data_IF_213996714815
#
_entry.id   IF_213996714815
#
_cell.length_a   1.000
_cell.length_b   1.000
_cell.length_c   1.000
_cell.angle_alpha   90.00
_cell.angle_beta   90.00
_cell.angle_gamma   90.00
#
_symmetry.space_group_name_H-M   'P 1'
#
loop_
_entity.id
_entity.type
_entity.pdbx_description
1 polymer ?
#
# COMPACT_ATOMS: atom_id res chain seq x y z
N UNK A 1 21.15 34.13 11.02
CA UNK A 1 20.56 32.90 10.65
C UNK A 1 21.97 33.00 9.55
N UNK A 2 22.80 31.66 8.90
CA UNK A 2 23.82 31.38 7.94
C UNK A 2 22.91 31.83 6.78
N UNK A 3 23.82 31.87 5.63
CA UNK A 3 22.82 32.48 4.50
C UNK A 3 22.02 31.37 3.49
N UNK A 4 22.42 30.29 4.13
CA UNK A 4 21.66 29.15 3.68
C UNK A 4 20.07 28.94 4.51
N UNK A 5 20.15 29.25 5.87
CA UNK A 5 18.92 29.04 6.41
C UNK A 5 17.89 30.67 6.10
N UNK A 6 18.57 31.67 5.68
CA UNK A 6 18.00 32.66 5.33
C UNK A 6 17.23 32.41 3.91
N UNK A 7 17.90 32.02 3.48
CA UNK A 7 16.87 31.31 1.75
C UNK A 7 15.96 30.42 2.41
N UNK A 8 15.94 29.64 3.38
CA UNK A 8 14.71 28.72 3.37
C UNK A 8 13.06 29.21 4.00
N UNK A 9 13.91 30.37 4.76
CA UNK A 9 12.58 31.85 5.20
C UNK A 9 12.31 32.82 4.50
N UNK A 10 13.08 33.15 3.33
CA UNK A 10 12.22 33.86 2.54
C UNK A 10 11.41 33.32 1.43
N UNK A 11 10.37 33.80 1.18
CA UNK A 11 9.26 33.44 0.11
C UNK A 11 9.73 34.02 -1.18
N UNK A 12 10.94 33.80 -1.29
CA UNK A 12 11.70 33.64 -2.99
C UNK A 12 12.11 32.33 -3.68
N UNK A 13 10.67 31.80 -3.50
CA UNK A 13 9.79 30.40 -4.26
C UNK A 13 11.01 30.29 -5.43
N UNK A 14 11.45 31.23 -6.40
CA UNK A 14 11.83 31.21 -7.50
C UNK A 14 13.01 30.47 -7.92
N UNK A 15 14.42 30.78 -6.52
CA UNK A 15 15.37 30.52 -7.51
C UNK A 15 16.08 29.13 -6.56
N UNK A 16 15.19 28.20 -5.79
CA UNK A 16 15.77 26.79 -4.42
C UNK A 16 15.52 25.86 -5.93
N UNK A 17 14.41 25.85 -6.57
CA UNK A 17 14.34 24.67 -7.22
C UNK A 17 13.95 25.51 -9.15
N UNK A 18 15.29 23.75 -9.54
CA UNK A 18 14.89 23.96 -11.15
C UNK A 18 13.47 23.89 -11.37
N UNK A 19 12.84 24.72 -13.03
CA UNK A 19 11.88 24.41 -13.09
C UNK A 19 11.65 22.37 -13.62
N UNK A 20 10.74 21.80 -13.48
CA UNK A 20 10.58 20.50 -13.68
C UNK A 20 10.50 20.11 -15.09
N UNK A 21 12.01 19.61 -16.23
CA UNK A 21 12.24 19.50 -17.51
C UNK A 21 10.53 18.77 -18.22
N UNK A 22 10.55 19.65 -19.13
CA UNK A 22 9.66 18.90 -20.01
C UNK A 22 9.79 17.23 -20.06
N UNK A 23 8.36 16.48 -19.73
CA UNK A 23 8.95 14.87 -20.21
C UNK A 23 9.80 14.76 -20.89
N UNK A 24 10.14 13.55 -21.28
CA UNK A 24 11.49 13.08 -22.53
C UNK A 24 10.57 11.74 -22.98
N UNK A 25 10.93 11.36 -24.12
CA UNK A 25 10.16 10.53 -25.33
C UNK A 25 9.94 9.06 -24.23
N UNK A 26 10.90 8.99 -22.87
CA UNK A 26 10.39 7.66 -22.34
C UNK A 26 9.84 7.77 -20.82
N UNK A 27 9.45 9.12 -20.53
CA UNK A 27 8.71 9.41 -19.65
C UNK A 27 7.01 9.51 -19.76
N UNK A 28 6.53 9.02 -18.57
CA UNK A 28 4.96 8.54 -18.77
C UNK A 28 4.12 9.27 -19.50
N UNK A 29 4.37 10.55 -18.45
CA UNK A 29 3.61 12.13 -19.12
C UNK A 29 3.69 12.60 -20.72
N UNK A 30 4.77 11.44 -21.15
CA UNK A 30 4.68 12.13 -22.59
C UNK A 30 4.00 11.25 -23.50
N UNK A 31 3.81 9.73 -22.61
CA UNK A 31 3.28 8.59 -23.54
C UNK A 31 1.92 8.36 -23.02
N UNK A 32 1.45 8.60 -22.15
CA UNK A 32 0.00 8.80 -21.74
C UNK A 32 -0.38 10.08 -21.47
N UNK A 33 -1.68 10.36 -21.83
CA UNK A 33 -2.68 11.71 -21.31
C UNK A 33 -3.25 11.59 -20.35
N UNK A 34 -2.75 12.39 -19.39
CA UNK A 34 -3.16 12.86 -17.67
C UNK A 34 -3.95 13.82 -17.43
N UNK A 35 -4.62 14.29 -17.18
CA UNK A 35 -5.27 15.14 -16.74
C UNK A 35 -4.82 15.86 -15.57
N UNK A 36 -3.85 17.28 -15.59
CA UNK A 36 -3.08 17.43 -14.26
C UNK A 36 -3.84 17.78 -13.38
N UNK A 37 -3.29 17.76 -11.96
CA UNK A 37 -4.53 18.10 -10.58
C UNK A 37 -3.75 19.34 -10.52
N UNK A 38 -4.70 20.75 -10.06
CA UNK A 38 -4.29 21.80 -9.47
C UNK A 38 -4.07 21.68 -7.74
N UNK A 39 -3.29 22.45 -7.42
CA UNK A 39 -3.70 22.70 -5.59
C UNK A 39 -4.99 23.12 -5.28
N UNK A 40 -5.64 23.71 -5.64
CA UNK A 40 -6.85 24.06 -5.58
C UNK A 40 -7.87 22.99 -5.77
N UNK A 41 -7.95 21.91 -6.97
CA UNK A 41 -8.50 20.95 -7.46
C UNK A 41 -7.95 20.28 -6.27
N UNK A 42 -7.01 19.95 -5.72
CA UNK A 42 -6.41 18.80 -4.51
C UNK A 42 -6.89 18.80 -3.46
N UNK A 43 -6.98 20.42 -2.73
CA UNK A 43 -7.63 21.19 -1.24
C UNK A 43 -9.09 20.34 -1.34
N UNK A 44 -10.20 20.56 -2.61
CA UNK A 44 -11.35 19.90 -3.13
C UNK A 44 -11.58 18.60 -2.85
N UNK A 45 -10.70 17.74 -3.34
CA UNK A 45 -10.71 16.66 -3.10
C UNK A 45 -11.74 16.03 -1.87
N UNK A 46 -12.45 15.27 -1.90
CA UNK A 46 -13.48 14.86 -0.91
C UNK A 46 -13.24 13.12 -0.56
N UNK A 47 -12.44 12.99 -1.48
CA UNK A 47 -12.33 11.73 -1.39
C UNK A 47 -10.33 11.37 -0.40
N UNK A 48 -10.11 11.39 0.61
CA UNK A 48 -9.17 11.48 1.33
C UNK A 48 -9.62 10.98 2.87
N UNK A 49 -8.85 10.23 3.73
CA UNK A 49 -9.10 10.12 4.60
C UNK A 49 -8.38 11.35 5.62
N UNK A 50 -9.17 11.65 6.48
CA UNK A 50 -8.88 12.93 7.77
C UNK A 50 -9.15 12.20 9.08
N UNK A 51 -8.07 11.87 9.55
CA UNK A 51 -8.26 11.59 10.95
C UNK A 51 -8.78 12.89 12.07
N UNK A 52 -10.21 12.07 12.93
CA UNK A 52 -11.05 13.24 13.47
C UNK A 52 -11.52 12.40 14.46
N UNK A 53 -10.32 13.25 16.11
CA UNK A 53 -11.31 12.86 17.17
C UNK A 53 -11.25 11.27 16.90
N UNK A 54 -12.02 10.42 17.25
CA UNK A 54 -12.25 8.61 17.61
C UNK A 54 -11.65 8.12 16.31
N UNK A 55 -11.87 8.59 15.53
CA UNK A 55 -11.74 8.49 13.80
C UNK A 55 -10.91 8.37 13.54
N UNK A 56 -9.63 7.67 13.77
CA UNK A 56 -7.99 7.87 13.22
C UNK A 56 -7.22 6.50 13.00
N UNK A 57 -7.81 5.69 13.28
CA UNK A 57 -7.64 4.07 13.01
C UNK A 57 -7.73 3.41 11.98
N UNK A 58 -6.28 2.75 11.54
CA UNK A 58 -6.33 2.21 10.22
C UNK A 58 -5.74 0.74 10.98
N UNK A 59 -6.56 -0.04 10.21
CA UNK A 59 -6.45 -1.44 10.55
C UNK A 59 -5.91 -2.30 9.34
N UNK A 60 -5.15 -2.66 9.69
CA UNK A 60 -4.41 -4.15 9.05
C UNK A 60 -5.25 -5.20 9.34
N UNK A 61 -5.44 -5.82 8.34
CA UNK A 61 -5.72 -7.22 7.97
C UNK A 61 -5.02 -8.42 6.97
N UNK A 62 -4.08 -8.81 7.96
CA UNK A 62 -3.55 -9.93 7.46
C UNK A 62 -4.47 -11.12 6.59
N UNK A 63 -4.09 -11.54 5.49
CA UNK A 63 -4.84 -12.42 4.77
C UNK A 63 -3.99 -13.12 4.01
N UNK A 64 -4.11 -14.65 4.68
CA UNK A 64 -3.88 -16.07 4.16
C UNK A 64 -2.54 -16.08 5.51
N UNK A 65 -1.60 -16.70 4.72
CA UNK A 65 -0.70 -17.35 5.66
C UNK A 65 0.83 -16.54 5.65
N UNK A 66 1.10 -16.03 6.71
CA UNK A 66 2.42 -15.32 7.05
C UNK A 66 3.24 -16.01 8.11
N UNK A 67 2.64 -17.36 7.90
CA UNK A 67 3.96 -18.62 9.02
C UNK A 67 4.41 -18.97 8.43
N UNK A 68 5.56 -18.72 7.49
CA UNK A 68 6.89 -18.84 6.93
C UNK A 68 8.13 -18.12 6.77
N UNK A 69 9.47 -18.78 6.30
CA UNK A 69 10.51 -17.89 6.51
C UNK A 69 10.66 -16.76 5.67
N UNK A 70 10.20 -16.67 4.82
CA UNK A 70 9.80 -15.82 3.70
C UNK A 70 9.09 -14.45 3.50
N UNK A 71 7.80 -15.13 5.01
CA UNK A 71 6.41 -13.95 5.29
C UNK A 71 7.17 -12.72 5.63
N UNK A 72 6.49 -11.24 5.31
CA UNK A 72 6.98 -10.23 5.46
C UNK A 72 6.83 -10.03 7.00
N UNK A 73 8.04 -9.45 7.61
CA UNK A 73 7.49 -9.17 9.63
C UNK A 73 6.31 -8.14 9.92
N UNK A 74 5.30 -8.20 10.28
CA UNK A 74 4.45 -7.74 9.88
C UNK A 74 4.05 -6.71 11.30
N UNK A 75 4.93 -7.03 11.96
CA UNK A 75 5.19 -6.16 13.21
C UNK A 75 5.56 -4.90 13.23
N UNK A 76 7.10 -5.24 12.36
CA UNK A 76 8.55 -4.45 11.81
C UNK A 76 7.69 -3.23 11.00
N UNK A 77 6.96 -3.97 9.89
CA UNK A 77 5.92 -3.61 9.11
C UNK A 77 5.45 -2.50 9.80
N UNK A 78 4.26 -2.25 10.58
CA UNK A 78 3.02 -2.09 10.81
C UNK A 78 3.65 -0.84 12.37
N UNK A 79 4.98 -1.26 12.90
CA UNK A 79 5.45 -0.22 13.68
C UNK A 79 6.12 1.14 12.91
N UNK A 80 6.52 0.85 11.33
CA UNK A 80 7.18 1.98 10.38
C UNK A 80 5.90 2.82 10.08
N UNK A 81 4.65 2.16 9.81
CA UNK A 81 3.36 2.58 9.43
C UNK A 81 2.75 3.48 10.82
N UNK A 82 2.17 2.85 11.97
CA UNK A 82 2.39 3.92 13.10
C UNK A 82 3.41 5.43 13.76
N UNK A 83 5.15 5.36 12.90
CA UNK A 83 5.68 6.28 13.17
C UNK A 83 5.52 7.13 11.74
N UNK A 84 5.37 6.68 10.91
CA UNK A 84 4.51 7.45 9.57
C UNK A 84 3.49 8.12 9.13
N UNK A 85 2.29 7.64 9.78
CA UNK A 85 1.09 8.11 10.30
C UNK A 85 1.08 8.81 11.47
N UNK A 86 1.58 9.37 12.14
CA UNK A 86 2.32 9.81 13.88
C UNK A 86 0.39 10.18 14.11
N UNK A 87 -0.29 10.52 13.51
CA UNK A 87 -2.12 11.44 13.31
C UNK A 87 -2.68 10.05 13.69
N UNK A 88 -2.50 9.15 13.57
CA UNK A 88 -3.38 7.75 13.61
C UNK A 88 -3.03 6.67 14.06
N UNK A 89 -3.96 5.92 14.73
CA UNK A 89 -3.62 4.65 15.31
C UNK A 89 -3.06 3.42 13.89
N UNK A 90 -2.72 2.66 14.22
CA UNK A 90 -2.10 1.32 13.74
C UNK A 90 -2.64 0.11 14.14
N UNK A 91 -3.34 -0.99 13.89
CA UNK A 91 -3.89 -1.79 14.54
C UNK A 91 -3.75 -3.16 13.96
N UNK A 92 -2.78 -4.14 14.05
CA UNK A 92 -2.76 -5.18 13.71
C UNK A 92 -4.29 -6.18 13.96
N UNK A 93 -5.19 -6.49 13.16
CA UNK A 93 -6.08 -7.54 13.07
C UNK A 93 -5.26 -9.10 13.07
N UNK A 94 -6.50 -10.12 13.58
CA UNK A 94 -6.11 -11.30 13.68
C UNK A 94 -5.87 -11.93 11.81
N UNK A 95 -5.10 -12.78 11.87
CA UNK A 95 -5.12 -13.02 10.44
C UNK A 95 -6.17 -13.76 10.54
N UNK A 96 -6.43 -14.08 9.07
CA UNK A 96 -7.92 -14.49 8.27
C UNK A 96 -6.99 -15.61 7.37
N UNK A 97 -7.67 -16.40 6.92
CA UNK A 97 -7.63 -17.00 5.68
C UNK A 97 -8.74 -17.08 4.61
N UNK A 98 -8.31 -17.06 3.19
CA UNK A 98 -9.03 -16.84 2.02
C UNK A 98 -10.08 -17.68 1.87
N UNK A 99 -11.56 -16.50 1.57
CA UNK A 99 -12.84 -16.87 1.71
C UNK A 99 -12.58 -17.99 0.54
N UNK A 100 -13.51 -18.72 0.22
CA UNK A 100 -13.56 -19.76 -0.87
C UNK A 100 -14.54 -18.78 -1.88
N UNK A 101 -15.22 -17.75 -1.20
CA UNK A 101 -15.95 -17.05 -2.30
C UNK A 101 -14.81 -16.22 -2.96
N UNK A 102 -13.89 -15.91 -2.54
CA UNK A 102 -12.80 -15.51 -3.22
C UNK A 102 -12.30 -15.74 -4.70
N UNK A 103 -12.46 -14.70 -6.12
CA UNK A 103 -12.13 -15.35 -7.36
C UNK A 103 -10.71 -15.45 -7.53
N UNK A 104 -9.98 -16.46 -8.17
CA UNK A 104 -8.59 -16.24 -8.43
C UNK A 104 -8.58 -17.47 -9.86
N UNK A 105 -7.38 -16.83 -10.49
CA UNK A 105 -7.06 -17.45 -11.49
C UNK A 105 -5.58 -18.10 -11.17
N UNK A 106 -5.04 -18.95 -12.00
CA UNK A 106 -3.84 -19.03 -12.41
C UNK A 106 -3.06 -18.43 -13.40
N UNK A 107 -2.01 -17.82 -13.08
CA UNK A 107 -1.14 -17.35 -13.89
C UNK A 107 0.62 -17.83 -13.99
N UNK A 108 0.94 -18.09 -15.46
CA UNK A 108 2.26 -18.77 -15.15
C UNK A 108 2.35 -20.25 -13.78
N UNK A 109 1.68 -20.85 -13.28
CA UNK A 109 2.02 -20.89 -12.51
C UNK A 109 1.86 -20.71 -11.21
N UNK A 110 1.24 -19.87 -11.00
CA UNK A 110 1.24 -18.48 -9.77
C UNK A 110 -0.66 -18.62 -9.63
N UNK A 111 -1.20 -18.90 -8.54
CA UNK A 111 -2.32 -18.82 -7.78
C UNK A 111 -2.74 -16.94 -7.81
N UNK A 112 -3.18 -15.87 -8.16
CA UNK A 112 -3.79 -14.73 -7.97
C UNK A 112 -4.89 -14.52 -7.32
N UNK A 113 -5.21 -13.65 -6.40
CA UNK A 113 -6.72 -13.45 -6.42
C UNK A 113 -7.18 -12.39 -6.77
N UNK A 114 -8.33 -12.18 -6.96
CA UNK A 114 -9.10 -10.98 -7.67
C UNK A 114 -9.30 -10.01 -6.46
N UNK A 115 -9.08 -8.74 -6.15
CA UNK A 115 -8.92 -7.31 -5.58
C UNK A 115 -10.08 -7.76 -5.16
N UNK A 116 -11.10 -7.75 -5.47
CA UNK A 116 -12.79 -7.37 -4.74
C UNK A 116 -13.53 -8.51 -4.29
N UNK A 117 -12.87 -9.59 -4.05
CA UNK A 117 -12.83 -10.45 -2.76
C UNK A 117 -12.28 -9.82 -1.36
N UNK A 118 -11.54 -9.14 -1.63
CA UNK A 118 -10.56 -8.56 0.10
C UNK A 118 -11.94 -7.48 -0.03
N UNK A 119 -12.47 -6.35 -1.08
CA UNK A 119 -12.91 -5.23 -0.96
C UNK A 119 -14.18 -5.81 0.36
N UNK A 120 -14.94 -6.73 -0.90
CA UNK A 120 -15.61 -7.60 -0.29
C UNK A 120 -16.42 -8.21 0.83
N UNK A 121 -14.74 -9.17 1.73
CA UNK A 121 -14.91 -9.22 2.43
C UNK A 121 -14.94 -8.01 3.79
N UNK A 122 -13.80 -6.76 3.71
CA UNK A 122 -13.31 -5.64 4.52
C UNK A 122 -14.95 -5.08 5.00
N UNK A 123 -15.90 -4.72 3.64
CA UNK A 123 -17.04 -4.26 3.90
C UNK A 123 -18.42 -5.07 4.76
N UNK A 124 -18.10 -6.40 4.15
CA UNK A 124 -18.92 -6.71 5.19
C UNK A 124 -18.61 -7.54 6.23
N UNK A 125 -17.24 -7.72 6.79
CA UNK A 125 -16.91 -7.65 8.22
C UNK A 125 -16.42 -6.19 8.90
N UNK A 126 -17.05 -5.13 8.59
CA UNK A 126 -16.67 -4.31 9.57
C UNK A 126 -17.21 -3.99 10.26
N UNK A 127 -18.35 -4.86 10.74
CA UNK A 127 -19.36 -4.46 11.70
C UNK A 127 -18.78 -5.81 13.09
N UNK A 128 -17.48 -5.87 12.45
CA UNK A 128 -17.07 -7.32 13.40
C UNK A 128 -15.57 -6.50 14.17
N UNK A 129 -15.63 -4.99 13.68
CA UNK A 129 -14.43 -4.01 13.81
C UNK A 129 -15.03 -2.76 14.71
N UNK A 130 -14.00 -1.94 15.26
CA UNK A 130 -14.66 -0.72 15.89
C UNK A 130 -14.75 0.48 14.93
N UNK A 131 -16.06 0.07 14.24
CA UNK A 131 -16.20 1.24 12.95
C UNK A 131 -16.32 2.47 13.50
N UNK A 132 -16.38 2.71 15.02
CA UNK A 132 -16.47 4.24 15.45
C UNK A 132 -14.87 4.74 15.40
N UNK A 133 -13.88 4.19 15.31
CA UNK A 133 -13.06 4.54 15.27
C UNK A 133 -11.80 4.30 13.89
N UNK A 134 -12.77 3.28 12.53
CA UNK A 134 -11.82 3.03 11.92
C UNK A 134 -11.75 4.04 10.53
N UNK A 135 -10.90 4.64 10.45
CA UNK A 135 -10.27 5.46 9.49
C UNK A 135 -10.27 4.84 8.28
N UNK A 136 -9.17 3.96 8.46
CA UNK A 136 -9.06 2.81 7.05
C UNK A 136 -9.26 1.73 7.16
N UNK A 137 -9.55 0.57 6.33
CA UNK A 137 -9.51 -0.93 6.77
C UNK A 137 -8.37 -1.44 5.35
N UNK A 138 -6.99 -1.97 5.58
CA UNK A 138 -6.69 -2.08 4.30
C UNK A 138 -5.94 -3.61 4.43
N UNK A 139 -6.18 -4.64 3.55
CA UNK A 139 -5.85 -6.05 3.70
C UNK A 139 -4.35 -6.08 3.17
N UNK A 140 -3.98 -7.16 3.60
CA UNK A 140 -2.40 -7.16 3.39
C UNK A 140 -1.96 -8.75 3.02
N UNK A 141 -1.31 -9.06 2.16
CA UNK A 141 -1.54 -10.60 1.90
C UNK A 141 -0.21 -10.84 1.02
N UNK A 142 0.71 -12.17 1.72
CA UNK A 142 1.86 -12.74 0.96
C UNK A 142 1.19 -13.34 -0.79
N UNK A 143 -0.45 -13.97 -0.68
CA UNK A 143 -0.51 -13.81 -2.29
C UNK A 143 -0.32 -13.04 -3.20
N UNK A 144 -0.20 -13.28 -4.45
CA UNK A 144 -0.29 -12.57 -5.70
C UNK A 144 -1.47 -12.23 -5.99
N UNK A 145 -2.23 -10.64 -6.90
CA UNK A 145 -3.08 -10.36 -6.74
C UNK A 145 -2.99 -9.38 -8.08
N UNK A 146 -4.60 -9.66 -9.22
CA UNK A 146 -4.77 -8.59 -9.81
C UNK A 146 -6.55 -8.00 -9.73
N UNK A 147 -6.33 -7.17 -10.64
CA UNK A 147 -8.22 -6.24 -10.55
C UNK A 147 -8.75 -6.59 -11.02
N UNK A 148 -8.69 -7.23 -12.55
CA UNK A 148 -9.51 -7.17 -13.41
C UNK A 148 -8.61 -8.12 -14.01
N UNK A 149 -9.37 -8.93 -15.21
CA UNK A 149 -8.90 -9.97 -16.32
C UNK A 149 -7.72 -9.52 -17.04
N UNK A 150 -7.83 -8.49 -17.92
CA UNK A 150 -7.00 -7.75 -18.67
C UNK A 150 -5.81 -7.21 -18.24
N UNK A 151 -5.51 -7.04 -16.61
CA UNK A 151 -4.70 -6.97 -16.05
C UNK A 151 -3.41 -8.16 -15.75
N UNK A 152 -2.40 -8.05 -15.77
CA UNK A 152 -1.69 -8.92 -15.34
C UNK A 152 -1.60 -9.13 -13.95
N UNK A 153 -0.58 -7.87 -12.38
CA UNK A 153 -1.20 -8.17 -11.38
C UNK A 153 -1.08 -6.68 -11.27
N UNK A 154 -1.57 -6.66 -9.87
CA UNK A 154 -1.33 -5.14 -8.99
C UNK A 154 -0.38 -5.51 -7.55
N UNK A 155 0.59 -4.73 -7.16
CA UNK A 155 0.91 -4.30 -6.06
C UNK A 155 -0.03 -4.17 -4.68
N UNK A 156 -1.06 -3.30 -5.08
CA UNK A 156 -2.08 -2.86 -4.43
C UNK A 156 -3.05 -2.34 -5.15
N UNK A 157 -4.27 -2.59 -4.23
CA UNK A 157 -5.51 -1.88 -5.19
C UNK A 157 -6.59 -1.32 -3.95
N UNK A 158 -6.75 0.31 -4.38
CA UNK A 158 -7.92 0.94 -2.97
C UNK A 158 -9.08 1.66 -3.60
N UNK A 159 -9.60 1.35 -2.69
CA UNK A 159 -11.01 2.30 -3.03
C UNK A 159 -11.51 3.32 -1.72
N UNK A 160 -10.55 4.17 -1.81
CA UNK A 160 -10.70 5.74 -1.42
C UNK A 160 -11.67 5.82 -0.72
N UNK A 161 -13.24 5.98 -1.37
CA UNK A 161 -14.32 6.37 -0.97
C UNK A 161 -15.06 5.39 0.25
N UNK A 162 -14.50 3.84 0.21
CA UNK A 162 -14.88 2.95 1.35
C UNK A 162 -14.59 2.88 2.19
N UNK A 163 -12.48 3.49 2.02
CA UNK A 163 -11.84 3.55 3.04
C UNK A 163 -11.13 1.99 3.09
N UNK A 164 -11.49 1.19 2.10
CA UNK A 164 -10.62 0.02 2.02
C UNK A 164 -9.60 -0.06 1.11
N UNK A 165 -8.64 -1.10 1.17
CA UNK A 165 -7.37 -1.38 0.15
C UNK A 165 -6.71 -2.53 0.54
N UNK A 166 -6.48 -3.77 -0.81
CA UNK A 166 -5.77 -4.42 -0.41
C UNK A 166 -4.35 -4.44 -1.05
N UNK A 167 -3.09 -4.98 -0.13
CA UNK A 167 -1.50 -4.56 -0.56
C UNK A 167 -1.01 -6.01 -0.42
N UNK A 168 -0.18 -6.36 -1.58
CA UNK A 168 0.43 -7.76 -1.69
C UNK A 168 1.36 -7.84 -2.03
N UNK A 169 2.50 -8.78 -1.11
CA UNK A 169 3.92 -8.81 -1.03
C UNK A 169 4.69 -9.68 -1.47
N UNK A 170 3.67 -10.67 -2.51
CA UNK A 170 4.17 -11.76 -3.54
C UNK A 170 5.61 -11.03 -4.12
N UNK A 171 5.25 -10.24 -4.57
CA UNK A 171 6.26 -9.57 -5.71
C UNK A 171 7.46 -9.23 -4.88
N UNK A 172 7.19 -8.75 -4.01
CA UNK A 172 8.68 -7.86 -3.40
C UNK A 172 9.27 -8.84 -2.66
N UNK A 173 9.14 -10.43 -2.82
CA UNK A 173 10.42 -11.61 -2.26
C UNK A 173 11.09 -11.43 -3.38
N UNK A 174 12.22 -11.43 -2.98
CA UNK A 174 13.37 -11.21 -4.29
C UNK A 174 13.22 -12.61 -5.00
N UNK A 175 13.09 -13.65 -4.10
CA UNK A 175 13.12 -15.42 -5.32
C UNK A 175 11.84 -15.28 -6.06
N UNK A 176 10.46 -14.34 -5.94
CA UNK A 176 9.63 -14.68 -6.82
C UNK A 176 9.44 -14.14 -8.17
N UNK A 177 9.45 -15.14 -9.33
CA UNK A 177 8.50 -15.98 -9.06
C UNK A 177 8.94 -18.10 -8.48
N UNK A 178 10.28 -18.14 -8.06
CA UNK A 178 10.43 -18.70 -7.83
C UNK A 178 10.33 -19.42 -6.42
N UNK A 179 9.00 -19.75 -6.53
CA UNK A 179 7.96 -19.82 -4.93
C UNK A 179 7.47 -21.30 -5.02
N UNK A 180 8.30 -22.54 -5.51
CA UNK A 180 8.49 -23.69 -5.05
C UNK A 180 7.66 -24.08 -3.42
N UNK A 181 6.84 -24.92 -3.13
CA UNK A 181 7.14 -25.40 -1.97
C UNK A 181 8.40 -25.64 -0.96
N UNK A 182 9.21 -26.22 -1.31
CA UNK A 182 10.67 -26.13 -0.88
C UNK A 182 11.42 -25.34 -0.76
N UNK A 183 11.17 -23.84 -1.89
CA UNK A 183 11.60 -22.99 -1.64
C UNK A 183 11.19 -21.99 -0.49
N UNK A 184 9.72 -21.83 -0.63
CA UNK A 184 8.98 -21.38 0.55
C UNK A 184 9.24 -21.56 1.99
N UNK A 185 9.72 -22.72 2.42
CA UNK A 185 10.59 -23.61 3.72
C UNK A 185 11.97 -22.87 4.04
N UNK A 186 12.39 -22.42 2.70
CA UNK A 186 14.14 -22.03 3.02
C UNK A 186 14.06 -20.55 3.27
N UNK A 187 14.47 -20.02 5.16
CA UNK A 187 14.93 -18.85 4.82
C UNK A 187 15.23 -17.96 3.63
N UNK A 188 15.33 -16.48 3.84
CA UNK A 188 15.96 -15.65 2.98
C UNK A 188 17.11 -15.33 3.71
N UNK A 189 18.23 -15.08 2.24
CA UNK A 189 19.17 -14.27 3.39
C UNK A 189 19.21 -13.25 3.79
N UNK A 190 20.19 -12.90 4.82
CA UNK A 190 20.00 -11.62 5.43
C UNK A 190 19.52 -10.34 4.82
N UNK A 191 20.67 -10.80 3.61
CA UNK A 191 20.58 -9.28 2.43
C UNK A 191 19.18 -9.25 1.96
N UNK A 192 18.72 -10.69 1.45
CA UNK A 192 16.77 -10.93 0.69
C UNK A 192 15.78 -10.26 2.08
N UNK A 193 16.12 -10.67 2.67
CA UNK A 193 15.68 -9.81 4.01
C UNK A 193 15.61 -8.42 4.31
N UNK A 194 16.21 -8.14 4.38
CA UNK A 194 16.84 -6.51 4.34
C UNK A 194 15.67 -5.68 2.93
N UNK A 195 16.01 -6.79 2.10
CA UNK A 195 15.17 -5.73 0.35
C UNK A 195 14.05 -6.03 0.71
N UNK A 196 13.69 -7.02 1.24
CA UNK A 196 12.04 -7.58 1.07
C UNK A 196 10.82 -6.49 2.38
N UNK A 197 11.96 -6.87 3.74
CA UNK A 197 11.15 -5.54 4.32
C UNK A 197 11.33 -3.99 3.82
N UNK A 198 12.06 -3.70 3.07
CA UNK A 198 12.33 -1.73 2.53
C UNK A 198 11.10 -1.95 1.88
N UNK A 199 10.92 -2.24 0.31
CA UNK A 199 10.24 -3.16 -0.38
C UNK A 199 8.55 -2.93 0.42
N UNK A 200 8.45 -3.86 1.32
CA UNK A 200 7.30 -4.60 2.39
C UNK A 200 6.87 -2.72 2.89
N UNK A 201 7.85 -2.15 3.77
CA UNK A 201 7.58 -0.82 4.52
C UNK A 201 6.93 0.28 2.81
N UNK A 202 7.85 0.50 1.61
CA UNK A 202 7.74 1.52 0.85
C UNK A 202 6.12 1.04 0.04
N UNK A 203 5.89 0.16 -0.21
CA UNK A 203 4.91 -0.29 -0.63
C UNK A 203 3.59 -0.02 0.09
N UNK A 204 3.28 -0.14 1.24
CA UNK A 204 2.52 -0.50 2.27
C UNK A 204 2.33 1.18 2.76
N UNK A 205 3.26 2.20 2.66
CA UNK A 205 3.37 3.26 3.26
C UNK A 205 3.01 3.99 1.88
N UNK A 206 3.31 3.48 0.94
CA UNK A 206 2.38 4.41 -1.27
C UNK A 206 1.05 4.59 -0.93
N UNK A 207 0.52 3.38 -0.36
CA UNK A 207 -0.49 2.46 -0.86
C UNK A 207 -1.63 3.21 -0.15
N UNK A 208 -1.12 3.25 1.41
CA UNK A 208 -1.80 4.18 2.47
C UNK A 208 -1.78 5.71 2.22
N UNK A 209 -0.94 5.96 1.25
CA UNK A 209 -0.55 7.50 0.93
C UNK A 209 -1.79 7.82 0.10
N UNK A 210 -2.29 6.97 -0.80
CA UNK A 210 -3.27 6.97 -1.61
C UNK A 210 -4.81 7.05 -1.11
N UNK A 211 -4.64 6.66 0.08
CA UNK A 211 -6.12 6.41 0.67
C UNK A 211 -6.23 8.14 1.93
N UNK A 212 -4.93 8.61 1.84
CA UNK A 212 -5.03 9.99 2.51
C UNK A 212 -4.91 10.81 1.10
N UNK A 213 -5.23 10.01 -0.06
CA UNK A 213 -5.37 11.70 -1.21
C UNK A 213 -4.06 12.11 -1.45
N UNK A 214 -2.86 11.44 -1.47
CA UNK A 214 -1.20 11.20 -1.90
C UNK A 214 -0.90 10.64 -3.29
#
# INVERSE_FOLDING_TARGET
LPRDMQIAVTNKLDESFKPVPKPNRHDWLRNHEEKGQTMKSFERTTSKAVPHATYKTIYIQPVGSFNHPRAAPLDVIIEFARVFFSGCEVELLPTIDFSNDMKYRENYGIRQYRTDGFYNYLSQTRHKRDARRELLCVAVTMADIYPDESWNFVYGEAQAIDGVGVYSFARLDPLFPESSQTLLSSPLTDEHRIIMLRRCIKILLHELGHLFGL
#
